data_IF_479581364313
#
_entry.id   IF_479581364313
#
_cell.length_a   1.000
_cell.length_b   1.000
_cell.length_c   1.000
_cell.angle_alpha   90.00
_cell.angle_beta   90.00
_cell.angle_gamma   90.00
#
_symmetry.space_group_name_H-M   'P 1'
#
loop_
_entity.id
_entity.type
_entity.pdbx_description
1 polymer ?
#
# COMPACT_ATOMS: atom_id res chain seq x y z
N UNK A 1 -1.68 -31.51 -2.20
CA UNK A 1 -2.23 -30.18 -2.76
C UNK A 1 -2.88 -28.46 -2.78
N UNK A 2 -3.14 -28.80 -1.20
CA UNK A 2 -3.16 -27.29 -0.98
C UNK A 2 -1.95 -26.48 -0.37
N UNK A 3 -0.98 -27.18 0.01
CA UNK A 3 0.24 -26.84 0.08
C UNK A 3 1.18 -25.62 -1.08
N UNK A 4 0.59 -26.43 -2.32
CA UNK A 4 1.40 -26.01 -3.47
C UNK A 4 0.85 -24.29 -3.75
N UNK A 5 -1.05 -24.46 -3.72
CA UNK A 5 -1.43 -23.65 -3.62
C UNK A 5 -1.17 -22.44 -3.11
N UNK A 6 -1.46 -22.84 -1.49
CA UNK A 6 -0.63 -21.98 -0.56
C UNK A 6 0.38 -20.86 -0.66
N UNK A 7 0.98 -22.05 -0.93
CA UNK A 7 2.95 -21.39 -1.67
C UNK A 7 2.58 -20.44 -2.90
N UNK A 8 2.08 -20.30 -3.60
CA UNK A 8 1.88 -19.45 -5.11
C UNK A 8 0.51 -18.17 -4.31
N UNK A 9 0.14 -18.26 -3.42
CA UNK A 9 -0.79 -17.16 -2.62
C UNK A 9 -0.34 -16.34 -1.76
N UNK A 10 1.05 -17.02 -1.49
CA UNK A 10 2.10 -16.15 -0.75
C UNK A 10 2.96 -15.54 -1.38
N UNK A 11 3.37 -16.40 -2.47
CA UNK A 11 4.42 -15.38 -3.26
C UNK A 11 3.55 -14.70 -4.48
N UNK A 12 2.38 -14.40 -4.31
CA UNK A 12 1.44 -13.37 -5.28
C UNK A 12 1.24 -12.61 -3.96
N UNK A 13 0.98 -12.19 -2.88
CA UNK A 13 0.90 -11.38 -2.20
C UNK A 13 2.32 -10.77 -1.41
N UNK A 14 3.30 -10.92 -1.74
CA UNK A 14 5.22 -10.76 -1.18
C UNK A 14 5.13 -10.06 -2.53
N UNK A 15 4.84 -10.61 -3.76
CA UNK A 15 4.73 -9.65 -5.19
C UNK A 15 4.62 -8.19 -5.20
N UNK A 16 3.10 -8.43 -5.05
CA UNK A 16 1.87 -7.10 -4.91
C UNK A 16 2.31 -6.43 -3.58
N UNK A 17 2.79 -6.38 -2.42
CA UNK A 17 3.29 -5.94 -1.63
C UNK A 17 5.02 -5.02 -1.91
N UNK A 18 5.68 -5.70 -2.61
CA UNK A 18 6.84 -4.91 -3.16
C UNK A 18 6.87 -4.12 -4.02
N UNK A 19 5.52 -4.10 -5.26
CA UNK A 19 4.93 -3.24 -6.50
C UNK A 19 4.46 -2.34 -5.70
N UNK A 20 3.58 -2.35 -4.29
CA UNK A 20 3.80 -0.61 -3.96
C UNK A 20 4.23 -0.38 -2.77
N UNK A 21 5.11 -0.74 -2.33
CA UNK A 21 6.46 0.15 -1.83
C UNK A 21 7.43 0.85 -3.21
N UNK A 22 7.47 -0.15 -3.93
CA UNK A 22 7.97 0.70 -5.23
C UNK A 22 7.25 1.76 -6.25
N UNK A 23 6.04 1.64 -5.77
CA UNK A 23 4.90 2.41 -6.68
C UNK A 23 4.97 4.10 -5.77
N UNK A 24 5.30 4.07 -4.35
CA UNK A 24 5.09 4.77 -3.15
C UNK A 24 6.62 5.38 -3.45
N UNK A 25 7.88 4.92 -3.20
CA UNK A 25 8.80 5.31 -3.53
C UNK A 25 8.67 6.42 -5.24
N UNK A 26 8.13 6.19 -5.98
CA UNK A 26 8.36 6.55 -7.46
C UNK A 26 7.40 7.85 -7.56
N UNK A 27 6.00 7.36 -6.47
CA UNK A 27 5.22 8.76 -6.28
C UNK A 27 6.07 9.55 -5.40
N UNK A 28 6.59 9.11 -4.25
CA UNK A 28 6.84 10.49 -3.49
C UNK A 28 8.13 11.10 -3.81
N UNK A 29 9.12 10.44 -4.60
CA UNK A 29 9.95 10.83 -5.58
C UNK A 29 9.57 11.79 -6.03
N UNK A 30 8.26 11.53 -7.08
CA UNK A 30 7.44 12.34 -8.47
C UNK A 30 7.12 13.66 -7.38
N UNK A 31 6.53 13.74 -6.14
CA UNK A 31 5.91 14.29 -5.17
C UNK A 31 7.13 15.55 -5.01
N UNK A 32 8.66 15.21 -4.49
CA UNK A 32 9.78 15.61 -4.66
C UNK A 32 9.86 16.86 -5.61
N UNK A 33 10.24 16.48 -6.84
CA UNK A 33 10.50 16.78 -7.88
C UNK A 33 9.65 17.76 -8.61
N UNK A 34 8.19 17.68 -8.51
CA UNK A 34 7.06 18.35 -8.23
C UNK A 34 6.90 19.37 -7.68
N UNK A 35 7.22 19.28 -6.23
CA UNK A 35 7.18 21.02 -5.53
C UNK A 35 8.36 21.58 -5.95
N UNK A 36 9.50 20.90 -6.47
CA UNK A 36 10.62 21.87 -6.63
C UNK A 36 10.37 22.78 -7.82
N UNK A 37 9.51 21.86 -8.61
CA UNK A 37 9.12 23.16 -10.13
C UNK A 37 8.38 24.12 -9.45
N UNK A 38 7.74 23.90 -8.38
CA UNK A 38 6.75 25.03 -8.10
C UNK A 38 7.50 26.12 -7.60
N UNK A 39 8.47 25.79 -7.33
CA UNK A 39 9.39 27.21 -6.76
C UNK A 39 9.76 28.35 -7.78
N UNK A 40 9.43 29.45 -7.73
CA UNK A 40 10.37 30.12 -8.38
C UNK A 40 10.21 30.25 -10.07
N UNK A 41 8.53 29.95 -10.28
CA UNK A 41 8.09 30.18 -11.71
C UNK A 41 6.91 30.76 -11.43
N UNK A 42 6.39 31.73 -12.33
CA UNK A 42 5.19 32.34 -12.60
C UNK A 42 4.40 31.27 -13.31
N UNK A 43 3.24 31.02 -12.80
CA UNK A 43 2.15 30.44 -13.88
C UNK A 43 0.90 31.30 -14.31
N UNK A 44 -0.10 30.66 -14.97
CA UNK A 44 -1.70 31.05 -15.14
C UNK A 44 -1.88 30.39 -13.96
N UNK A 45 -2.87 31.60 -13.84
CA UNK A 45 -4.39 31.01 -12.45
C UNK A 45 -4.75 30.05 -12.52
N UNK A 46 -5.31 29.40 -13.63
CA UNK A 46 -5.62 28.24 -14.29
C UNK A 46 -4.90 27.03 -13.87
N UNK A 47 -3.21 27.20 -14.24
CA UNK A 47 -2.75 26.27 -14.00
C UNK A 47 -2.02 25.92 -12.86
N UNK A 48 -2.36 26.89 -12.02
CA UNK A 48 -1.63 26.52 -10.65
C UNK A 48 -2.68 25.68 -10.08
N UNK A 49 -3.86 26.44 -10.07
CA UNK A 49 -5.30 25.50 -9.82
C UNK A 49 -5.08 24.32 -9.77
N UNK A 50 -4.76 23.59 -11.04
CA UNK A 50 -4.71 22.32 -11.44
C UNK A 50 -3.56 21.45 -11.17
N UNK A 51 -2.38 22.45 -10.74
CA UNK A 51 -1.18 22.12 -10.07
C UNK A 51 -1.07 21.74 -8.75
N UNK A 52 -1.81 22.71 -7.90
CA UNK A 52 -2.73 22.17 -6.37
C UNK A 52 -3.14 20.85 -5.97
N UNK A 53 -4.08 21.03 -7.80
CA UNK A 53 -4.86 19.48 -7.07
C UNK A 53 -4.12 18.25 -7.49
N UNK A 54 -3.05 17.99 -8.41
CA UNK A 54 -2.08 17.07 -8.65
C UNK A 54 -1.41 16.94 -7.69
N UNK A 55 -0.51 17.58 -7.06
CA UNK A 55 0.17 17.68 -5.68
C UNK A 55 -1.09 17.29 -4.66
N UNK A 56 -2.05 17.72 -4.46
CA UNK A 56 -2.68 17.12 -3.23
C UNK A 56 -3.35 15.88 -3.22
N UNK A 57 -3.52 15.59 -4.49
CA UNK A 57 -3.97 14.06 -4.61
C UNK A 57 -2.79 13.09 -4.55
N UNK A 58 -1.40 13.89 -5.07
CA UNK A 58 0.17 12.54 -4.87
C UNK A 58 -0.12 12.54 -3.36
N UNK A 59 -0.06 13.28 -2.98
CA UNK A 59 -0.29 13.55 -1.42
C UNK A 59 -0.69 12.85 -0.61
N UNK A 60 -1.86 13.01 -0.61
CA UNK A 60 -2.83 12.20 -0.33
C UNK A 60 -2.36 10.44 -0.97
N UNK A 61 -2.36 10.25 -1.68
CA UNK A 61 -1.68 9.42 -2.13
C UNK A 61 -1.12 8.80 -1.21
N UNK A 62 0.29 8.97 -1.35
CA UNK A 62 1.68 8.62 -0.75
C UNK A 62 1.06 8.80 1.09
N UNK A 63 0.02 8.77 1.67
CA UNK A 63 -0.58 8.89 2.86
C UNK A 63 -1.10 7.44 2.83
N UNK A 64 -1.88 7.18 1.27
CA UNK A 64 -2.62 5.97 1.72
C UNK A 64 -1.83 4.81 1.23
N UNK A 65 -0.98 4.85 0.41
CA UNK A 65 -0.06 4.15 0.21
C UNK A 65 1.30 3.53 1.56
N UNK A 66 1.74 4.54 2.34
CA UNK A 66 2.24 4.49 3.79
C UNK A 66 1.27 3.75 4.86
N UNK A 67 -0.11 4.03 4.73
CA UNK A 67 -0.79 3.02 5.47
C UNK A 67 -0.87 1.15 5.10
N UNK A 68 -1.22 1.30 3.65
CA UNK A 68 -1.13 0.08 2.90
C UNK A 68 0.15 -0.38 3.53
N UNK A 69 1.01 -0.33 3.15
CA UNK A 69 2.42 -0.74 3.20
C UNK A 69 3.02 -1.16 4.89
N UNK A 70 1.99 -0.41 5.71
CA UNK A 70 1.74 -0.65 6.98
C UNK A 70 1.09 -1.72 7.04
N UNK A 71 -0.09 -2.07 6.58
CA UNK A 71 -0.55 -3.36 6.79
C UNK A 71 0.43 -4.71 6.57
N UNK A 72 0.86 -4.22 5.72
CA UNK A 72 1.93 -5.42 5.41
C UNK A 72 3.06 -6.18 6.52
N UNK A 73 3.55 -4.97 7.60
CA UNK A 73 4.00 -4.62 8.90
C UNK A 73 2.91 -5.72 10.01
N UNK A 74 1.85 -5.77 9.76
CA UNK A 74 0.94 -5.79 10.86
C UNK A 74 0.16 -7.56 10.09
N UNK A 75 0.49 -8.32 9.10
CA UNK A 75 0.59 -9.44 8.56
C UNK A 75 1.44 -10.47 9.25
N UNK A 76 2.72 -9.83 9.04
CA UNK A 76 4.21 -10.31 9.51
C UNK A 76 4.11 -10.96 10.88
N UNK A 77 3.32 -9.65 11.57
CA UNK A 77 3.56 -9.85 12.79
C UNK A 77 2.04 -10.96 13.11
N UNK A 78 1.30 -10.60 12.96
CA UNK A 78 0.02 -11.51 13.52
C UNK A 78 -0.05 -12.66 12.36
N UNK A 79 1.08 -13.30 11.48
CA UNK A 79 0.84 -14.47 11.13
C UNK A 79 2.15 -15.03 11.99
N UNK A 80 3.13 -14.29 12.54
CA UNK A 80 4.28 -15.06 13.47
C UNK A 80 3.54 -15.55 14.58
N UNK A 81 2.58 -14.25 15.28
CA UNK A 81 2.31 -15.17 16.21
C UNK A 81 1.47 -16.22 16.50
N UNK A 82 0.94 -16.16 15.38
CA UNK A 82 -0.35 -17.86 15.29
C UNK A 82 0.74 -18.89 15.25
N UNK A 83 2.00 -18.50 14.50
CA UNK A 83 2.77 -20.06 14.81
C UNK A 83 3.39 -19.94 15.90
N UNK A 84 3.87 -18.83 16.95
CA UNK A 84 3.84 -19.10 18.00
C UNK A 84 2.54 -19.85 18.93
N UNK A 85 1.61 -19.06 18.93
CA UNK A 85 0.69 -19.87 19.57
C UNK A 85 0.41 -20.71 19.69
N UNK A 86 0.25 -21.66 18.25
CA UNK A 86 0.19 -23.26 17.37
C UNK A 86 1.25 -24.09 18.16
N UNK A 87 2.96 -23.49 17.95
CA UNK A 87 3.69 -24.27 18.87
C UNK A 87 3.65 -24.50 20.41
N UNK A 88 3.45 -22.97 21.21
CA UNK A 88 3.06 -22.86 22.83
C UNK A 88 1.84 -24.34 22.84
N UNK A 89 0.95 -24.13 22.38
CA UNK A 89 -0.22 -24.98 21.85
C UNK A 89 0.36 -26.84 22.68
N UNK A 90 1.22 -26.88 21.31
CA UNK A 90 1.47 -28.50 21.18
C UNK A 90 2.55 -28.63 22.31
N UNK A 91 3.06 -27.83 22.62
CA UNK A 91 4.29 -27.78 24.09
C UNK A 91 3.38 -28.14 25.29
N UNK A 92 2.54 -27.35 25.24
CA UNK A 92 1.52 -27.80 26.43
C UNK A 92 0.94 -29.15 26.25
N UNK A 93 0.72 -29.70 25.13
CA UNK A 93 0.27 -30.93 24.97
C UNK A 93 -1.20 -31.07 24.74
N UNK A 94 -1.97 -29.41 24.59
CA UNK A 94 -3.20 -29.56 23.77
C UNK A 94 -3.27 -29.15 22.26
N UNK A 95 -3.05 -30.92 21.99
CA UNK A 95 -2.65 -30.52 20.28
C UNK A 95 -4.12 -30.23 19.83
N UNK A 96 -5.27 -30.45 20.50
CA UNK A 96 -7.26 -29.76 19.80
C UNK A 96 -6.81 -28.63 20.07
N UNK A 97 -6.57 -27.73 20.68
CA UNK A 97 -6.59 -26.56 20.69
C UNK A 97 -5.38 -25.68 19.79
N UNK A 98 -3.86 -26.72 19.22
CA UNK A 98 -3.23 -26.27 18.35
C UNK A 98 -4.01 -26.45 17.11
N UNK A 99 -4.85 -27.38 16.56
CA UNK A 99 -5.81 -27.92 15.88
C UNK A 99 -6.50 -26.65 15.29
N UNK A 100 -6.99 -25.69 16.04
CA UNK A 100 -8.29 -24.93 15.97
C UNK A 100 -7.68 -23.35 15.69
N UNK A 101 -6.55 -23.39 15.92
CA UNK A 101 -5.44 -22.30 15.70
C UNK A 101 -5.45 -22.19 14.09
N UNK A 102 -5.89 -20.75 13.79
CA UNK A 102 -6.32 -20.87 12.34
C UNK A 102 -4.91 -20.83 11.81
N UNK A 103 -4.66 -21.36 10.46
CA UNK A 103 -3.47 -21.79 9.33
C UNK A 103 -2.73 -19.89 9.37
N UNK A 104 -3.86 -19.07 9.16
CA UNK A 104 -3.65 -17.61 7.81
C UNK A 104 -4.51 -16.21 8.42
N UNK A 105 -2.92 -15.51 8.66
CA UNK A 105 -3.86 -14.59 9.00
C UNK A 105 -4.45 -13.54 8.07
N UNK A 106 -5.94 -13.40 8.06
CA UNK A 106 -6.50 -12.72 7.53
C UNK A 106 -6.60 -11.32 7.35
N UNK A 107 -5.71 -10.51 6.70
CA UNK A 107 -5.57 -8.82 6.99
C UNK A 107 -7.32 -8.07 6.98
N UNK A 108 -7.86 -7.27 7.93
CA UNK A 108 -8.62 -6.70 7.47
C UNK A 108 -9.04 -5.88 6.38
N UNK A 109 -10.48 -6.20 6.30
CA UNK A 109 -11.10 -5.62 4.89
C UNK A 109 -10.89 -3.92 4.63
N UNK A 110 -10.93 -3.56 5.40
CA UNK A 110 -10.64 -1.79 5.40
C UNK A 110 -9.20 -1.81 5.01
N UNK A 111 -8.27 -2.51 5.20
CA UNK A 111 -6.90 -1.88 4.63
C UNK A 111 -6.49 -2.78 2.98
N UNK A 112 -7.19 -3.19 2.50
CA UNK A 112 -7.93 -3.48 1.02
C UNK A 112 -8.54 -2.47 0.39
N UNK A 113 -9.40 -1.70 0.95
CA UNK A 113 -10.12 -0.13 0.69
C UNK A 113 -8.97 0.40 0.45
N UNK A 114 -8.05 0.85 1.40
CA UNK A 114 -6.66 1.56 1.48
C UNK A 114 -5.98 1.54 0.02
N UNK A 115 -5.69 0.34 0.32
CA UNK A 115 -4.88 -0.41 -1.31
C UNK A 115 -5.72 0.85 -2.45
N UNK A 116 -7.07 0.07 -2.05
CA UNK A 116 -7.65 0.78 -3.60
C UNK A 116 -7.66 2.46 -3.81
N UNK A 117 -7.96 3.33 -2.51
CA UNK A 117 -7.40 3.95 -2.38
C UNK A 117 -6.45 4.99 -3.09
N UNK A 118 -5.00 4.14 -2.62
CA UNK A 118 -3.92 4.55 -3.16
C UNK A 118 -3.61 4.28 -5.05
N UNK A 119 -4.30 3.41 -4.96
CA UNK A 119 -4.37 3.38 -6.89
C UNK A 119 -4.97 4.80 -7.44
N UNK A 120 -6.70 4.43 -7.00
CA UNK A 120 -6.97 5.48 -7.49
C UNK A 120 -6.61 6.81 -7.33
N UNK A 121 -6.11 7.02 -6.25
CA UNK A 121 -5.28 8.61 -6.36
C UNK A 121 -4.13 8.57 -6.78
N UNK A 122 -3.77 7.77 -6.81
CA UNK A 122 -2.02 7.84 -7.85
C UNK A 122 -2.84 8.43 -9.19
N UNK A 123 -3.91 7.45 -9.80
CA UNK A 123 -4.25 7.65 -11.08
C UNK A 123 -5.12 9.33 -11.04
N UNK A 124 -5.99 9.79 -10.60
CA UNK A 124 -6.49 11.26 -10.44
C UNK A 124 -5.14 12.03 -10.53
N UNK A 125 -3.78 12.05 -9.33
CA UNK A 125 -2.57 12.51 -9.46
C UNK A 125 -1.94 12.80 -10.98
N UNK A 126 -2.11 11.74 -11.41
CA UNK A 126 -1.73 11.34 -12.97
C UNK A 126 -2.41 12.49 -14.00
N UNK A 127 -3.57 12.23 -14.18
CA UNK A 127 -4.62 12.97 -14.68
C UNK A 127 -4.31 14.30 -14.38
N UNK A 128 -4.09 14.89 -13.22
CA UNK A 128 -4.47 16.49 -13.61
C UNK A 128 -3.22 16.52 -13.44
N UNK A 129 -1.54 16.04 -13.73
CA UNK A 129 -0.46 15.92 -14.25
C UNK A 129 -0.55 16.31 -15.67
N UNK A 130 -1.22 15.29 -16.67
CA UNK A 130 -1.20 15.33 -17.88
C UNK A 130 -2.17 16.48 -18.48
N UNK A 131 -2.87 17.18 -17.69
CA UNK A 131 -4.17 18.02 -17.38
C UNK A 131 -2.95 19.43 -17.56
N UNK A 132 -2.33 19.06 -16.25
CA UNK A 132 -1.03 20.43 -15.79
C UNK A 132 -0.36 20.66 -17.55
N UNK A 133 0.03 19.42 -17.83
CA UNK A 133 1.24 19.90 -19.32
C UNK A 133 0.49 20.15 -20.38
N UNK A 134 -0.65 20.03 -20.59
CA UNK A 134 -1.50 20.53 -21.71
C UNK A 134 -1.95 21.65 -21.81
N UNK A 135 -2.34 22.42 -20.17
CA UNK A 135 -2.71 23.95 -20.26
C UNK A 135 -1.30 24.72 -19.78
N UNK A 136 -0.18 24.25 -20.39
CA UNK A 136 1.13 25.09 -20.00
C UNK A 136 1.63 25.28 -21.80
#
# INVERSE_FOLDING_TARGET
MTDQFQKFTDLRNEKSYAYLRWLMLISTGAFSLSVNVLFGKTYLSNSIFVLKAALTANAVGILFGAFSVYGETMLTKGAVSLVIDKEIHKLDGNYEAASRVPTIYALPSYMRLVEKLFYLSLCFSLIFWVYFIWLQ
#
